data_IF_007871074964
#
_entry.id   IF_007871074964
#
_cell.length_a   1.000
_cell.length_b   1.000
_cell.length_c   1.000
_cell.angle_alpha   90.00
_cell.angle_beta   90.00
_cell.angle_gamma   90.00
#
_symmetry.space_group_name_H-M   'P 1'
#
loop_
_entity.id
_entity.type
_entity.pdbx_description
1 polymer ?
#
# COMPACT_ATOMS: atom_id res chain seq x y z
N UNK A 1 18.74 41.87 -2.20
CA UNK A 1 18.74 40.66 -3.02
C UNK A 1 20.26 39.99 -2.93
N UNK A 2 20.51 39.24 -1.66
CA UNK A 2 22.00 39.17 -1.49
C UNK A 2 22.33 38.03 -3.30
N UNK A 3 23.81 38.84 -3.36
CA UNK A 3 24.40 37.93 -4.66
C UNK A 3 24.99 36.87 -4.17
N UNK A 4 24.41 35.84 -5.26
CA UNK A 4 25.39 34.63 -5.22
C UNK A 4 25.40 33.74 -4.43
N UNK A 5 25.37 33.19 -3.08
CA UNK A 5 25.23 32.31 -2.26
C UNK A 5 24.08 31.23 -2.32
N UNK A 6 23.84 30.02 -2.90
CA UNK A 6 23.43 28.82 -2.41
C UNK A 6 22.76 29.20 -0.97
N UNK A 7 21.14 28.75 -0.68
CA UNK A 7 20.54 28.84 0.12
C UNK A 7 21.01 27.69 1.56
N UNK A 8 20.88 28.31 2.85
CA UNK A 8 21.20 27.50 3.50
C UNK A 8 20.63 26.20 3.91
N UNK A 9 19.76 26.06 3.28
CA UNK A 9 18.75 24.58 3.16
C UNK A 9 19.36 24.08 1.87
N UNK A 10 19.84 24.27 1.11
CA UNK A 10 20.41 23.74 -0.30
C UNK A 10 21.92 23.40 0.27
N UNK A 11 22.56 24.09 0.80
CA UNK A 11 23.61 23.78 2.04
C UNK A 11 23.59 22.46 2.76
N UNK A 12 22.05 22.48 3.42
CA UNK A 12 22.14 21.16 4.20
C UNK A 12 21.90 20.08 3.80
N UNK A 13 20.77 20.28 2.17
CA UNK A 13 20.02 19.24 1.28
C UNK A 13 21.37 18.16 0.59
N UNK A 14 22.32 19.19 0.63
CA UNK A 14 23.80 18.90 0.22
C UNK A 14 24.60 17.91 1.21
N UNK A 15 25.07 18.49 1.97
CA UNK A 15 25.66 17.86 3.25
C UNK A 15 24.87 16.23 3.81
N UNK A 16 23.97 16.50 3.27
CA UNK A 16 22.63 15.39 3.95
C UNK A 16 22.23 14.00 2.56
N UNK A 17 22.78 14.76 1.57
CA UNK A 17 22.79 13.40 0.51
C UNK A 17 21.58 13.67 -0.62
N UNK A 18 20.65 15.00 -0.09
CA UNK A 18 18.94 14.85 -0.78
C UNK A 18 19.15 15.76 -2.45
N UNK A 19 20.11 15.97 -2.28
CA UNK A 19 20.20 17.09 -4.08
C UNK A 19 20.24 16.30 -5.12
N UNK A 20 19.25 16.79 -5.77
CA UNK A 20 19.36 15.73 -7.05
C UNK A 20 20.21 15.93 -7.24
N UNK A 21 20.97 15.16 -8.60
CA UNK A 21 22.10 14.83 -9.62
C UNK A 21 22.41 16.05 -10.03
N UNK A 22 21.68 17.04 -10.54
CA UNK A 22 22.36 17.82 -11.80
C UNK A 22 22.64 19.68 -10.50
N UNK A 23 21.48 19.68 -9.92
CA UNK A 23 21.78 20.66 -8.57
C UNK A 23 23.13 20.11 -7.66
N UNK A 24 23.00 19.14 -6.80
CA UNK A 24 24.57 18.75 -6.51
C UNK A 24 25.37 18.92 -7.39
N UNK A 25 25.54 19.13 -8.37
CA UNK A 25 26.95 19.00 -9.28
C UNK A 25 26.87 20.65 -9.29
N UNK A 26 26.32 21.50 -9.30
CA UNK A 26 25.83 22.79 -9.67
C UNK A 26 26.57 23.43 -8.12
N UNK A 27 26.05 23.19 -7.10
CA UNK A 27 26.22 23.09 -5.68
C UNK A 27 27.87 22.74 -5.63
N UNK A 28 28.09 21.44 -5.84
CA UNK A 28 29.72 21.16 -5.53
C UNK A 28 30.76 22.02 -6.49
N UNK A 29 30.30 22.61 -7.44
CA UNK A 29 30.80 23.20 -8.24
C UNK A 29 31.57 24.90 -7.72
N UNK A 30 30.21 25.34 -6.83
CA UNK A 30 30.11 26.60 -6.33
C UNK A 30 31.22 26.52 -5.11
N UNK A 31 30.81 25.68 -4.62
CA UNK A 31 31.78 25.12 -3.32
C UNK A 31 33.01 25.02 -3.40
N UNK A 32 33.56 24.39 -4.34
CA UNK A 32 34.72 24.44 -4.90
C UNK A 32 35.52 25.70 -5.13
N UNK A 33 34.77 26.67 -5.59
CA UNK A 33 35.06 28.26 -5.89
C UNK A 33 35.18 28.92 -4.98
N UNK A 34 34.03 28.65 -3.56
CA UNK A 34 33.37 29.76 -2.29
C UNK A 34 34.07 29.35 -1.51
N UNK A 35 34.97 29.76 -0.69
CA UNK A 35 35.46 29.10 0.82
C UNK A 35 34.48 29.60 1.79
N UNK A 36 33.71 30.55 1.61
CA UNK A 36 32.25 31.19 2.72
C UNK A 36 31.31 29.28 2.42
N UNK A 37 30.63 29.64 1.62
CA UNK A 37 30.25 27.84 1.30
C UNK A 37 30.88 26.65 1.65
N UNK A 38 32.28 26.47 1.07
CA UNK A 38 32.83 25.50 2.03
C UNK A 38 32.86 25.12 3.28
N UNK A 39 33.38 26.49 3.92
CA UNK A 39 33.18 26.07 5.37
C UNK A 39 31.47 25.82 5.94
N UNK A 40 30.74 26.45 5.28
CA UNK A 40 29.53 25.83 5.88
C UNK A 40 29.17 24.51 5.66
N UNK A 41 29.36 24.02 4.67
CA UNK A 41 29.25 22.49 4.68
C UNK A 41 30.24 21.97 5.26
N UNK A 42 31.39 22.44 5.56
CA UNK A 42 32.23 21.77 6.82
C UNK A 42 31.55 21.79 7.83
N UNK A 43 31.31 22.79 8.03
CA UNK A 43 30.63 22.93 9.84
C UNK A 43 29.14 21.95 9.75
N UNK A 44 28.61 21.85 9.00
CA UNK A 44 27.75 20.72 8.97
C UNK A 44 27.50 19.18 8.91
N UNK A 45 28.78 18.74 8.06
CA UNK A 45 29.49 17.91 7.78
C UNK A 45 30.64 17.79 9.34
N UNK A 46 30.75 18.79 10.10
CA UNK A 46 31.17 18.60 11.25
C UNK A 46 30.80 18.07 12.43
N UNK A 47 29.45 18.43 12.68
CA UNK A 47 28.30 18.79 13.44
C UNK A 47 27.88 16.86 13.20
N UNK A 48 27.55 16.72 12.26
CA UNK A 48 26.83 15.37 11.85
C UNK A 48 27.77 14.20 12.05
N UNK A 49 29.44 14.38 12.31
CA UNK A 49 30.34 13.70 12.44
C UNK A 49 30.27 13.50 13.73
N UNK A 50 30.18 14.47 14.84
CA UNK A 50 30.27 14.68 15.96
C UNK A 50 28.59 14.12 17.11
N UNK A 51 27.75 13.46 16.13
CA UNK A 51 26.82 13.45 16.53
C UNK A 51 26.60 11.89 16.25
N UNK A 52 27.16 11.08 14.92
CA UNK A 52 27.45 9.91 14.71
C UNK A 52 28.97 9.36 16.12
N UNK A 53 29.33 9.94 16.60
CA UNK A 53 30.25 9.68 17.85
C UNK A 53 29.90 9.70 18.89
N UNK A 54 29.09 10.49 18.94
CA UNK A 54 28.56 10.42 20.62
C UNK A 54 28.11 9.05 20.92
N UNK A 55 28.22 8.77 22.25
CA UNK A 55 27.93 7.75 23.26
C UNK A 55 26.70 7.35 22.69
N UNK A 56 26.42 6.05 22.63
CA UNK A 56 24.91 5.26 22.12
C UNK A 56 24.40 5.52 23.77
N UNK A 57 23.04 6.26 23.12
CA UNK A 57 22.48 6.28 24.58
C UNK A 57 21.39 4.86 24.59
N UNK A 58 21.16 4.37 25.46
CA UNK A 58 20.22 2.98 26.00
C UNK A 58 19.13 3.69 25.78
N UNK A 59 17.89 3.23 24.70
CA UNK A 59 16.86 3.73 24.86
C UNK A 59 16.46 2.99 26.16
N UNK A 60 14.69 4.11 26.78
CA UNK A 60 14.28 2.86 28.08
C UNK A 60 13.63 1.89 27.46
N UNK A 61 13.16 0.82 28.26
CA UNK A 61 12.49 -0.25 28.09
C UNK A 61 11.22 -0.38 27.04
N UNK A 62 10.28 0.90 27.95
CA UNK A 62 8.82 0.94 27.34
C UNK A 62 9.32 1.78 26.15
N UNK A 63 9.99 2.47 26.02
CA UNK A 63 10.34 3.36 23.79
C UNK A 63 10.66 2.17 23.41
N UNK A 64 11.76 0.96 23.80
CA UNK A 64 11.91 -0.01 22.91
C UNK A 64 11.14 -0.94 22.67
N UNK A 65 9.59 -1.31 23.68
CA UNK A 65 8.57 -2.01 23.31
C UNK A 65 7.32 -1.27 22.46
N UNK A 66 7.30 -0.21 22.78
CA UNK A 66 6.56 0.43 21.99
C UNK A 66 7.00 0.68 20.38
N UNK A 67 8.14 0.69 19.73
CA UNK A 67 8.44 1.22 18.42
C UNK A 67 8.36 -0.69 18.29
N UNK A 68 9.05 -1.81 18.86
CA UNK A 68 8.62 -2.96 18.61
C UNK A 68 7.54 -3.56 18.11
N UNK A 69 6.43 -3.14 19.09
CA UNK A 69 5.36 -3.15 18.72
C UNK A 69 4.13 -2.43 17.54
N UNK A 70 4.97 -1.46 17.74
CA UNK A 70 4.51 -0.20 16.32
C UNK A 70 4.64 -1.09 14.94
N UNK A 71 6.07 -1.27 15.10
CA UNK A 71 6.71 -1.89 13.93
C UNK A 71 5.86 -3.33 13.46
N UNK A 72 5.76 -4.01 14.59
CA UNK A 72 5.25 -5.36 14.09
C UNK A 72 3.53 -4.95 13.86
N UNK A 73 3.02 -4.14 13.90
CA UNK A 73 1.77 -4.03 13.94
C UNK A 73 1.49 -3.24 12.21
N UNK A 74 2.91 -2.52 12.11
CA UNK A 74 2.36 -1.79 10.24
C UNK A 74 3.35 -2.98 9.44
N UNK A 75 3.89 -4.01 9.92
CA UNK A 75 4.47 -5.06 9.25
C UNK A 75 3.58 -5.71 7.65
N UNK A 76 3.81 -5.13 6.66
CA UNK A 76 2.73 -5.37 5.45
C UNK A 76 2.59 -7.01 5.35
N UNK A 77 1.04 -7.48 5.26
CA UNK A 77 1.23 -8.43 5.28
C UNK A 77 2.34 -9.53 4.26
N UNK A 78 3.06 -10.13 4.41
CA UNK A 78 3.99 -11.01 4.12
C UNK A 78 3.57 -11.71 3.28
N UNK A 79 3.49 -11.58 1.81
CA UNK A 79 3.03 -12.31 0.72
C UNK A 79 3.92 -13.48 0.40
N UNK A 80 3.48 -14.39 1.16
CA UNK A 80 4.58 -15.75 0.89
C UNK A 80 4.65 -16.13 -0.91
N UNK A 81 5.10 -15.99 -1.46
CA UNK A 81 5.07 -15.92 -2.70
C UNK A 81 5.57 -17.47 -2.66
N UNK A 82 4.70 -18.42 -2.82
CA UNK A 82 4.64 -20.10 -3.28
C UNK A 82 4.89 -20.09 -4.45
N UNK A 83 5.98 -20.53 -5.12
CA UNK A 83 6.45 -20.47 -6.77
C UNK A 83 5.29 -21.56 -6.54
N UNK A 84 4.64 -21.46 -7.71
CA UNK A 84 3.78 -22.79 -8.44
C UNK A 84 4.59 -24.28 -8.98
N UNK A 85 5.62 -24.18 -9.09
CA UNK A 85 6.68 -25.06 -9.07
C UNK A 85 6.90 -26.07 -8.01
N UNK A 86 6.95 -25.13 -6.74
CA UNK A 86 7.01 -26.34 -5.58
C UNK A 86 5.93 -27.10 -5.20
N UNK A 87 4.22 -26.30 -5.46
CA UNK A 87 3.11 -27.03 -5.27
C UNK A 87 3.56 -28.34 -6.15
N UNK A 88 3.62 -28.16 -7.39
CA UNK A 88 3.44 -29.16 -8.87
C UNK A 88 5.19 -30.36 -8.15
N UNK A 89 5.90 -30.01 -7.20
CA UNK A 89 6.83 -31.11 -7.13
C UNK A 89 6.41 -31.65 -5.69
N UNK A 90 5.69 -31.16 -4.88
CA UNK A 90 4.66 -31.90 -3.83
C UNK A 90 3.53 -32.72 -4.26
N UNK A 91 3.24 -32.78 -5.25
CA UNK A 91 2.07 -33.13 -5.81
C UNK A 91 2.44 -34.47 -6.54
N UNK A 92 3.84 -33.85 -7.52
CA UNK A 92 3.88 -35.00 -8.23
C UNK A 92 3.90 -36.79 -7.97
N UNK A 93 4.59 -36.92 -6.54
CA UNK A 93 4.51 -38.48 -6.03
C UNK A 93 3.14 -39.17 -6.09
N UNK A 94 2.20 -38.32 -5.95
CA UNK A 94 0.46 -39.20 -5.70
C UNK A 94 0.03 -39.17 -6.70
N UNK A 95 0.82 -38.32 -8.08
CA UNK A 95 0.13 -39.16 -9.27
C UNK A 95 0.66 -40.62 -9.40
N UNK A 96 2.02 -40.49 -9.35
CA UNK A 96 2.82 -41.96 -9.77
C UNK A 96 2.14 -42.89 -9.12
N UNK A 97 1.70 -43.23 -7.89
CA UNK A 97 1.40 -43.97 -7.43
C UNK A 97 -0.33 -44.67 -7.84
N UNK A 98 -1.07 -43.16 -8.07
CA UNK A 98 -2.81 -43.40 -8.67
C UNK A 98 -2.44 -44.30 -10.32
N UNK A 99 -1.47 -43.89 -11.14
CA UNK A 99 -1.14 -44.49 -12.34
C UNK A 99 -1.34 -45.55 -12.32
N UNK A 100 -0.26 -46.42 -11.52
CA UNK A 100 0.40 -47.49 -11.23
C UNK A 100 -0.97 -48.62 -10.60
N UNK A 101 -1.73 -47.59 -10.05
CA UNK A 101 -3.20 -48.55 -9.38
C UNK A 101 -3.95 -48.88 -10.69
N UNK A 102 -4.19 -47.70 -11.46
CA UNK A 102 -5.13 -48.24 -12.86
C UNK A 102 -4.87 -48.60 -13.72
N UNK A 103 -2.96 -48.80 -14.06
CA UNK A 103 -2.33 -49.99 -15.05
C UNK A 103 -2.55 -51.25 -14.34
N UNK A 104 -2.51 -51.55 -13.62
CA UNK A 104 -2.84 -53.49 -12.77
C UNK A 104 -4.15 -53.65 -13.13
N UNK A 105 -5.03 -52.65 -13.10
CA UNK A 105 -6.54 -52.70 -13.29
C UNK A 105 -7.16 -53.27 -14.64
N UNK A 106 -6.20 -52.59 -15.54
CA UNK A 106 -6.80 -52.65 -16.95
C UNK A 106 -6.19 -53.59 -17.66
N UNK A 107 -5.46 -54.70 -16.88
CA UNK A 107 -4.70 -55.89 -17.70
C UNK A 107 -5.96 -57.15 -17.95
N UNK A 108 -6.93 -57.38 -17.18
CA UNK A 108 -7.86 -58.29 -16.84
C UNK A 108 -8.84 -58.33 -17.55
N UNK A 109 -9.42 -57.43 -18.46
CA UNK A 109 -10.94 -57.23 -19.13
C UNK A 109 -10.91 -57.08 -20.90
N UNK A 110 -10.65 -58.02 -21.68
CA UNK A 110 -11.14 -58.48 -22.96
C UNK A 110 -12.64 -58.32 -22.73
N UNK A 111 -12.92 -57.47 -23.54
CA UNK A 111 -14.64 -57.38 -23.94
C UNK A 111 -14.72 -56.48 -25.06
N UNK A 112 -15.15 -57.36 -26.40
CA UNK A 112 -15.60 -56.67 -27.40
C UNK A 112 -16.42 -55.81 -27.58
N UNK A 113 -17.04 -54.79 -28.59
CA UNK A 113 -18.22 -54.82 -29.64
C UNK A 113 -18.84 -53.68 -29.12
N UNK A 114 -19.09 -52.58 -30.23
CA UNK A 114 -20.31 -51.81 -30.03
C UNK A 114 -21.04 -50.79 -29.72
N UNK A 115 -21.86 -50.06 -30.84
CA UNK A 115 -22.58 -49.64 -30.99
C UNK A 115 -23.08 -48.09 -29.90
N UNK A 116 -23.38 -47.22 -30.77
CA UNK A 116 -24.89 -45.94 -29.86
C UNK A 116 -24.07 -44.96 -29.51
N UNK A 117 -23.88 -43.66 -30.08
CA UNK A 117 -25.01 -43.02 -31.03
C UNK A 117 -26.06 -42.07 -29.66
N UNK A 118 -25.93 -41.01 -30.07
CA UNK A 118 -27.14 -39.62 -29.76
C UNK A 118 -27.15 -39.73 -28.31
N UNK A 119 -27.39 -38.01 -28.02
CA UNK A 119 -28.11 -37.50 -26.47
C UNK A 119 -27.48 -36.35 -26.17
N UNK A 120 -28.13 -35.18 -27.27
CA UNK A 120 -28.21 -33.98 -26.90
C UNK A 120 -29.49 -34.42 -25.11
N UNK A 121 -29.42 -33.35 -24.32
CA UNK A 121 -29.63 -32.11 -24.39
C UNK A 121 -29.91 -31.55 -23.13
N UNK A 122 -29.33 -30.30 -22.76
CA UNK A 122 -29.72 -29.54 -21.88
C UNK A 122 -30.54 -29.99 -20.65
N UNK A 123 -30.57 -29.26 -19.26
CA UNK A 123 -31.14 -28.75 -18.41
C UNK A 123 -29.78 -28.12 -16.77
N UNK A 124 -29.89 -27.16 -16.93
CA UNK A 124 -30.87 -25.97 -16.01
C UNK A 124 -30.55 -26.74 -14.34
N UNK A 125 -30.56 -24.74 -13.50
CA UNK A 125 -30.74 -25.11 -12.32
C UNK A 125 -29.23 -24.81 -11.65
N UNK A 126 -28.50 -24.00 -10.95
CA UNK A 126 -29.36 -22.71 -9.87
C UNK A 126 -28.68 -23.13 -8.29
N UNK A 127 -29.19 -22.53 -7.61
CA UNK A 127 -28.62 -22.53 -6.43
C UNK A 127 -27.83 -23.73 -5.46
N UNK A 128 -27.12 -22.88 -4.80
CA UNK A 128 -27.22 -21.61 -3.76
C UNK A 128 -26.23 -21.71 -2.23
N UNK A 129 -25.65 -20.87 -2.02
CA UNK A 129 -25.81 -20.63 0.14
C UNK A 129 -24.71 -21.78 0.50
N UNK A 130 -23.63 -20.86 1.77
CA UNK A 130 -23.71 -19.84 2.10
C UNK A 130 -23.39 -20.34 3.65
N UNK A 131 -22.22 -19.58 4.04
CA UNK A 131 -22.07 -19.83 5.26
C UNK A 131 -20.70 -18.96 5.46
N UNK A 132 -20.69 -17.53 6.46
CA UNK A 132 -21.45 -18.08 7.64
C UNK A 132 -20.47 -18.30 8.88
N UNK A 133 -19.33 -17.47 9.81
CA UNK A 133 -19.91 -17.11 10.53
C UNK A 133 -18.70 -16.34 11.40
N UNK A 134 -18.82 -14.84 11.68
CA UNK A 134 -18.08 -14.32 12.62
C UNK A 134 -16.96 -14.39 12.84
N UNK A 135 -16.33 -12.86 13.28
CA UNK A 135 -16.10 -12.52 14.38
C UNK A 135 -16.59 -10.85 14.34
N UNK A 136 -17.75 -10.66 14.89
CA UNK A 136 -17.79 -9.66 14.81
C UNK A 136 -16.80 -8.73 16.41
N UNK A 137 -16.05 -7.63 16.11
CA UNK A 137 -15.37 -6.70 16.93
C UNK A 137 -16.06 -5.64 16.57
N UNK A 138 -17.17 -5.48 17.20
CA UNK A 138 -18.37 -4.32 17.70
C UNK A 138 -16.79 -3.58 18.89
N UNK A 139 -16.07 -3.02 18.08
CA UNK A 139 -15.33 -1.56 19.27
C UNK A 139 -17.25 -0.88 18.88
N UNK A 140 -17.27 0.09 19.84
CA UNK A 140 -18.08 0.90 20.08
C UNK A 140 -17.41 1.77 18.97
N UNK A 141 -18.04 2.15 17.54
CA UNK A 141 -17.76 3.31 16.70
C UNK A 141 -18.77 4.14 17.35
N UNK A 142 -18.26 5.22 18.10
CA UNK A 142 -19.10 6.39 18.69
C UNK A 142 -20.31 6.59 17.05
N UNK A 143 -21.17 6.53 17.67
CA UNK A 143 -22.31 7.43 16.76
C UNK A 143 -21.81 8.92 16.09
N UNK A 144 -21.05 9.27 15.60
CA UNK A 144 -20.44 10.56 15.21
C UNK A 144 -21.38 10.76 13.76
N UNK A 145 -22.24 11.31 15.11
CA UNK A 145 -23.14 12.75 14.22
C UNK A 145 -22.91 12.34 12.71
N UNK A 146 -23.82 12.12 11.72
CA UNK A 146 -24.19 11.81 10.53
C UNK A 146 -24.41 13.57 9.77
N UNK A 147 -23.55 14.55 10.40
CA UNK A 147 -23.58 16.05 10.05
C UNK A 147 -22.39 16.32 9.38
N UNK A 148 -22.03 15.32 8.21
CA UNK A 148 -21.26 15.51 7.09
C UNK A 148 -21.87 16.38 6.01
N UNK A 149 -21.13 17.66 5.28
CA UNK A 149 -21.70 18.15 3.79
C UNK A 149 -21.31 17.31 3.50
N UNK A 150 -22.53 16.57 2.34
CA UNK A 150 -21.73 16.36 1.05
C UNK A 150 -21.76 17.14 -0.03
N UNK A 151 -19.99 16.93 -0.71
CA UNK A 151 -19.62 18.00 -1.17
C UNK A 151 -20.01 17.44 -3.03
N UNK A 152 -19.49 16.24 -3.37
CA UNK A 152 -19.63 15.52 -4.55
C UNK A 152 -19.74 14.30 -4.34
N UNK A 153 -20.31 13.62 -6.09
CA UNK A 153 -20.43 12.24 -6.06
C UNK A 153 -19.13 11.68 -7.50
N UNK A 154 -18.82 10.76 -7.30
CA UNK A 154 -17.49 10.17 -8.15
C UNK A 154 -17.55 8.49 -8.13
N UNK A 155 -17.28 8.93 -9.88
CA UNK A 155 -17.10 7.28 -10.14
C UNK A 155 -15.88 6.65 -9.65
N UNK A 156 -16.08 5.65 -9.19
CA UNK A 156 -14.51 4.54 -8.96
C UNK A 156 -14.47 3.79 -7.33
N UNK A 157 -14.09 2.83 -7.13
CA UNK A 157 -13.99 2.11 -5.91
C UNK A 157 -13.43 3.27 -4.92
N UNK A 158 -13.98 3.38 -3.55
CA UNK A 158 -14.26 4.10 -2.32
C UNK A 158 -12.57 4.31 -1.84
N UNK A 159 -11.78 3.34 -2.17
CA UNK A 159 -10.31 3.11 -1.67
C UNK A 159 -9.60 4.25 -2.98
N UNK A 160 -9.86 3.98 -3.92
CA UNK A 160 -8.86 4.61 -5.12
C UNK A 160 -9.43 6.14 -4.83
N UNK A 161 -10.42 6.75 -4.40
CA UNK A 161 -11.22 8.04 -4.43
C UNK A 161 -10.18 8.75 -2.94
N UNK A 162 -10.48 7.51 -1.52
CA UNK A 162 -9.56 7.85 -1.03
C UNK A 162 -8.13 8.17 -1.08
N UNK A 163 -7.60 7.13 -1.38
CA UNK A 163 -6.33 6.98 -1.71
C UNK A 163 -5.81 8.36 -2.81
N UNK A 164 -6.97 8.73 -3.71
CA UNK A 164 -6.52 9.91 -4.84
C UNK A 164 -6.40 11.17 -3.57
N UNK A 165 -7.17 11.17 -3.05
CA UNK A 165 -7.63 12.82 -1.62
C UNK A 165 -6.10 12.64 -1.38
N UNK A 166 -6.25 11.52 -0.69
CA UNK A 166 -4.64 11.88 0.35
C UNK A 166 -3.49 12.37 -0.53
N UNK A 167 -3.15 11.86 -1.61
CA UNK A 167 -2.09 12.23 -2.92
C UNK A 167 -2.56 13.55 -3.15
N UNK A 168 -3.39 14.18 -2.81
CA UNK A 168 -3.27 15.69 -2.87
C UNK A 168 -3.61 16.48 -1.40
N UNK A 169 -2.86 15.80 -0.18
CA UNK A 169 -2.77 16.30 0.77
C UNK A 169 -3.77 16.65 1.94
N UNK A 170 -5.06 15.67 1.47
CA UNK A 170 -6.33 15.63 2.13
C UNK A 170 -6.29 14.49 2.58
N UNK A 171 -6.91 14.55 4.51
CA UNK A 171 -7.13 13.66 4.65
C UNK A 171 -8.40 12.72 5.05
N UNK A 172 -8.27 11.90 3.87
CA UNK A 172 -9.73 11.19 3.24
C UNK A 172 -9.58 9.56 4.23
N UNK A 173 -10.76 9.18 4.72
CA UNK A 173 -11.07 7.85 4.91
C UNK A 173 -12.42 6.99 4.52
N UNK A 174 -12.48 5.94 4.45
CA UNK A 174 -13.63 5.02 3.77
C UNK A 174 -14.87 5.36 4.86
N UNK A 175 -15.72 5.49 5.01
CA UNK A 175 -16.93 4.99 5.87
C UNK A 175 -17.56 4.39 5.68
N UNK A 176 -18.06 3.11 5.20
CA UNK A 176 -18.93 2.40 4.46
C UNK A 176 -18.88 2.41 3.16
N UNK A 177 -19.98 2.80 2.55
CA UNK A 177 -19.94 3.15 1.28
C UNK A 177 -19.33 4.51 0.90
N UNK A 178 -18.89 5.28 1.72
CA UNK A 178 -18.57 6.91 1.22
C UNK A 178 -17.34 7.03 1.51
N UNK A 179 -16.66 8.49 1.33
CA UNK A 179 -15.35 8.40 1.76
C UNK A 179 -15.43 9.84 2.36
N UNK A 180 -15.09 10.18 3.63
CA UNK A 180 -14.86 10.98 4.13
C UNK A 180 -13.80 12.06 4.24
N UNK A 181 -13.41 13.13 4.70
CA UNK A 181 -12.50 13.86 4.32
C UNK A 181 -12.45 14.80 5.60
N UNK A 182 -11.29 14.85 5.94
CA UNK A 182 -11.23 16.30 7.29
C UNK A 182 -10.64 17.21 6.90
N UNK A 183 -11.02 18.24 6.35
CA UNK A 183 -10.79 18.93 5.56
C UNK A 183 -11.06 20.41 6.13
N UNK A 184 -10.84 21.99 6.35
CA UNK A 184 -11.22 22.70 6.77
C UNK A 184 -12.00 23.57 5.43
N UNK A 185 -11.45 23.06 4.23
CA UNK A 185 -12.07 24.21 2.99
C UNK A 185 -13.23 22.73 2.24
N UNK A 186 -14.39 22.78 1.96
CA UNK A 186 -15.12 21.83 1.29
C UNK A 186 -14.83 22.41 -0.35
N UNK A 187 -14.93 23.53 -0.84
CA UNK A 187 -14.18 23.88 -2.10
C UNK A 187 -12.97 23.21 -2.59
N UNK A 188 -11.84 23.70 -1.71
CA UNK A 188 -11.09 22.44 -2.26
C UNK A 188 -11.32 21.71 -2.57
N UNK A 189 -12.40 20.29 -1.95
CA UNK A 189 -12.33 19.18 -2.19
C UNK A 189 -13.22 18.85 -3.43
N UNK A 190 -14.43 19.94 -3.40
CA UNK A 190 -14.81 19.73 -4.59
C UNK A 190 -13.99 20.58 -6.32
N UNK A 191 -12.94 21.30 -6.16
CA UNK A 191 -12.35 21.61 -7.10
C UNK A 191 -11.17 20.34 -7.69
N UNK A 192 -11.19 19.53 -6.47
CA UNK A 192 -10.29 18.23 -6.62
C UNK A 192 -10.71 17.54 -7.57
N UNK A 193 -12.23 16.96 -7.35
CA UNK A 193 -12.80 16.15 -7.82
C UNK A 193 -13.85 16.70 -9.09
N UNK A 194 -13.86 17.70 -9.60
CA UNK A 194 -14.41 18.44 -10.79
C UNK A 194 -13.90 17.99 -11.81
N UNK A 195 -12.62 17.38 -11.60
CA UNK A 195 -11.91 16.58 -12.98
C UNK A 195 -12.17 14.89 -13.40
N UNK A 196 -12.94 14.46 -12.29
CA UNK A 196 -13.42 13.07 -12.61
C UNK A 196 -14.75 12.95 -12.41
N UNK A 197 -15.41 12.18 -13.73
CA UNK A 197 -16.78 11.94 -13.99
C UNK A 197 -17.37 11.74 -12.30
N UNK A 198 -18.73 11.46 -12.89
CA UNK A 198 -19.67 11.42 -11.65
C UNK A 198 -20.55 9.94 -11.46
N UNK A 199 -20.16 9.44 -10.05
CA UNK A 199 -20.57 7.99 -9.98
C UNK A 199 -21.32 8.02 -8.56
N UNK A 200 -21.43 6.73 -7.94
CA UNK A 200 -22.48 6.55 -6.75
C UNK A 200 -21.53 6.53 -5.26
N UNK A 201 -20.35 7.07 -5.82
CA UNK A 201 -19.58 7.03 -4.26
C UNK A 201 -19.47 8.55 -3.83
N UNK A 202 -20.07 8.61 -2.72
CA UNK A 202 -20.15 10.28 -1.79
C UNK A 202 -19.07 10.01 -1.19
N UNK A 203 -18.84 11.46 -1.49
CA UNK A 203 -17.44 12.11 -0.77
C UNK A 203 -18.34 13.37 0.38
N UNK A 204 -18.13 13.11 1.27
CA UNK A 204 -18.85 13.68 2.49
C UNK A 204 -17.44 14.61 3.28
N UNK A 205 -17.51 16.51 3.45
CA UNK A 205 -16.65 16.56 4.66
C UNK A 205 -16.78 16.68 5.81
N UNK A 206 -16.15 16.58 6.38
CA UNK A 206 -16.60 16.88 8.04
C UNK A 206 -15.54 17.52 8.63
N UNK A 207 -16.35 18.81 8.83
CA UNK A 207 -15.77 19.69 9.74
C UNK A 207 -14.92 19.19 11.03
N UNK A 208 -14.04 19.85 11.03
CA UNK A 208 -12.74 19.57 12.17
C UNK A 208 -12.87 19.39 13.59
#
# INVERSE_FOLDING_TARGET
MAEGHPSELDLLALAEGELPGDRRNALMQHIDACPICARAVGEVEAGRAALRAAPAVEAPRQLRRRVSADLDAHEPPRRVYVSPMRLVALLAPLTVVLALVAAVASIDFGGDDSSGGGGRESAQADEGAGGGDTLDQELDAPTLAEEGMAVASVAGPPRQVAAFLKSRGLDARVVGRRVVVRASDPDAVARELAARPGGPIQVVVESP
#
